data_IF_835979385472
#
_entry.id   IF_835979385472
#
_cell.length_a   1.000
_cell.length_b   1.000
_cell.length_c   1.000
_cell.angle_alpha   90.00
_cell.angle_beta   90.00
_cell.angle_gamma   90.00
#
_symmetry.space_group_name_H-M   'P 1'
#
loop_
_entity.id
_entity.type
_entity.pdbx_description
1 polymer ?
#
# COMPACT_ATOMS: atom_id res chain seq x y z
N UNK A 1 1.38 17.73 -13.07
CA UNK A 1 -0.25 18.37 -12.43
C UNK A 1 0.59 18.61 -11.21
N UNK A 2 -0.07 19.66 -9.88
CA UNK A 2 0.06 19.95 -8.85
C UNK A 2 -0.76 19.35 -7.96
N UNK A 3 -0.25 18.94 -6.81
CA UNK A 3 -1.66 18.02 -5.84
C UNK A 3 -1.37 18.33 -4.71
N UNK A 4 -1.64 18.38 -3.57
CA UNK A 4 -1.81 18.34 -2.10
C UNK A 4 -1.56 17.14 -1.69
N UNK A 5 -0.22 16.84 -1.14
CA UNK A 5 -0.16 15.25 -0.41
C UNK A 5 0.27 15.47 0.93
N UNK A 6 0.05 13.92 1.89
CA UNK A 6 0.33 14.39 3.45
C UNK A 6 1.31 12.76 3.50
N UNK A 7 1.93 13.17 4.82
CA UNK A 7 2.57 11.98 5.41
C UNK A 7 2.63 12.45 6.55
N UNK A 8 2.14 11.13 7.40
CA UNK A 8 1.93 10.85 8.96
C UNK A 8 3.09 10.47 9.76
N UNK A 9 3.96 10.96 10.45
CA UNK A 9 4.81 10.16 11.22
C UNK A 9 5.31 10.67 12.48
N UNK A 10 5.75 10.47 13.28
CA UNK A 10 6.26 10.67 14.44
C UNK A 10 7.29 11.95 14.96
N UNK A 11 7.59 12.52 13.80
CA UNK A 11 8.44 13.72 13.78
C UNK A 11 7.92 14.56 12.66
N UNK A 12 7.83 16.03 12.81
CA UNK A 12 7.92 16.90 11.47
C UNK A 12 9.19 16.32 10.30
N UNK A 13 8.20 16.30 9.38
CA UNK A 13 9.30 15.96 7.86
C UNK A 13 9.02 16.91 6.99
N UNK A 14 10.22 17.43 6.90
CA UNK A 14 10.19 19.25 5.99
C UNK A 14 11.08 18.29 4.91
N UNK A 15 12.16 18.09 4.77
CA UNK A 15 13.45 17.36 3.71
C UNK A 15 13.54 15.74 3.79
N UNK A 16 12.49 14.91 3.00
CA UNK A 16 12.08 13.94 2.63
C UNK A 16 12.89 12.80 2.01
N UNK A 17 13.66 12.12 2.50
CA UNK A 17 14.57 11.16 1.52
C UNK A 17 13.84 10.13 0.87
N UNK A 18 14.28 9.59 0.08
CA UNK A 18 13.88 8.64 -1.20
C UNK A 18 13.88 7.17 -0.51
N UNK A 19 15.22 7.07 0.09
CA UNK A 19 15.74 5.80 0.97
C UNK A 19 15.55 5.81 2.22
N UNK A 20 15.12 6.78 2.96
CA UNK A 20 14.56 6.97 4.68
C UNK A 20 13.55 5.65 4.97
N UNK A 21 12.57 5.08 3.66
CA UNK A 21 11.69 4.29 4.46
C UNK A 21 12.24 2.65 4.53
N UNK A 22 11.15 2.36 5.11
CA UNK A 22 11.34 0.69 5.41
C UNK A 22 11.26 0.26 4.09
N UNK A 23 12.42 -0.89 4.69
CA UNK A 23 12.92 -1.74 3.23
C UNK A 23 11.63 -2.66 2.97
N UNK A 24 10.92 -3.21 3.43
CA UNK A 24 9.77 -4.23 3.55
C UNK A 24 8.26 -3.28 3.65
N UNK A 25 8.03 -2.35 2.94
CA UNK A 25 6.86 -1.92 2.81
C UNK A 25 6.21 -1.88 1.50
N UNK A 26 4.47 -2.05 1.18
CA UNK A 26 3.82 -2.58 -0.08
C UNK A 26 4.57 -2.65 -1.18
N UNK A 27 4.89 -0.90 -1.30
CA UNK A 27 5.34 -0.77 -2.75
C UNK A 27 6.84 -0.68 -2.57
N UNK A 28 8.05 -0.95 -1.53
CA UNK A 28 9.46 -0.80 -0.87
C UNK A 28 9.44 0.43 -0.70
N UNK A 29 10.82 0.13 -0.85
CA UNK A 29 11.39 2.05 -0.24
C UNK A 29 11.42 2.80 -0.84
N UNK A 30 10.84 4.14 -0.23
CA UNK A 30 10.32 5.36 -0.45
C UNK A 30 10.25 6.19 0.12
N UNK A 31 9.66 7.27 -0.63
CA UNK A 31 8.59 8.29 0.61
C UNK A 31 7.21 8.14 0.03
N UNK A 32 6.30 7.48 1.19
CA UNK A 32 4.86 7.56 0.95
C UNK A 32 3.89 8.10 1.50
N UNK A 33 3.23 9.43 1.01
CA UNK A 33 2.34 9.91 0.78
C UNK A 33 0.82 9.91 0.34
N UNK A 34 -0.11 10.69 0.57
CA UNK A 34 -1.60 10.20 0.29
C UNK A 34 -1.83 11.81 0.42
N UNK A 35 -3.08 11.83 -0.95
CA UNK A 35 -4.07 13.00 -1.04
C UNK A 35 -5.29 12.71 -0.14
N UNK A 36 -5.61 11.85 0.50
CA UNK A 36 -6.44 12.00 1.82
C UNK A 36 -5.61 12.29 3.46
N UNK A 37 -5.81 13.11 3.78
CA UNK A 37 -5.32 13.55 5.26
C UNK A 37 -5.91 13.17 6.76
N UNK A 38 -6.76 12.27 6.20
CA UNK A 38 -7.63 11.40 7.37
C UNK A 38 -6.78 10.18 7.24
N UNK A 39 -6.14 9.46 6.14
CA UNK A 39 -5.39 8.47 6.35
C UNK A 39 -3.85 8.47 6.47
N UNK A 40 -3.41 10.32 6.48
CA UNK A 40 -2.11 10.59 6.93
C UNK A 40 -2.62 10.53 8.23
N UNK A 41 -3.20 11.06 9.05
CA UNK A 41 -3.43 11.14 10.48
C UNK A 41 -3.53 9.90 10.97
N UNK A 42 -4.37 9.26 10.50
CA UNK A 42 -4.24 7.26 10.66
C UNK A 42 -2.87 7.11 10.85
N UNK A 43 -1.82 7.31 9.73
CA UNK A 43 -0.72 7.13 9.78
C UNK A 43 0.26 7.16 10.82
N UNK A 44 0.50 8.88 11.34
CA UNK A 44 0.87 9.36 12.11
C UNK A 44 0.58 8.81 13.96
N UNK A 45 -0.45 8.69 13.79
CA UNK A 45 -0.87 8.04 15.46
C UNK A 45 -1.04 6.82 15.61
N UNK A 46 -1.16 5.80 14.54
CA UNK A 46 -0.33 4.07 14.38
C UNK A 46 0.89 3.86 15.30
N UNK A 47 1.70 4.43 15.81
CA UNK A 47 3.20 4.17 16.10
C UNK A 47 2.46 4.26 17.94
N UNK A 48 3.24 3.82 18.70
CA UNK A 48 3.67 3.99 20.14
C UNK A 48 4.84 4.75 20.16
N UNK A 49 4.28 6.44 19.54
CA UNK A 49 5.52 7.32 19.97
C UNK A 49 4.39 8.37 20.97
N UNK A 50 5.13 9.50 21.37
CA UNK A 50 4.22 10.49 22.14
C UNK A 50 3.42 11.90 21.24
N UNK A 51 4.34 11.85 20.26
CA UNK A 51 4.33 13.20 19.17
C UNK A 51 3.55 12.56 17.69
N UNK A 52 2.81 13.03 16.93
CA UNK A 52 2.11 12.98 16.39
C UNK A 52 2.18 14.15 15.22
N UNK A 53 2.65 13.89 14.18
CA UNK A 53 3.11 14.75 12.67
C UNK A 53 2.17 14.65 11.28
N UNK A 54 1.21 15.38 10.63
CA UNK A 54 0.70 15.23 9.47
C UNK A 54 1.92 16.09 8.79
N UNK A 55 2.90 15.82 7.79
CA UNK A 55 3.74 16.86 7.12
C UNK A 55 2.72 17.06 5.67
N UNK A 56 2.56 18.23 5.61
CA UNK A 56 2.12 18.46 3.63
C UNK A 56 2.83 19.21 3.02
N UNK A 57 2.80 18.70 1.94
CA UNK A 57 3.68 19.14 0.39
C UNK A 57 2.40 19.57 -0.77
N UNK A 58 2.90 20.55 -1.43
CA UNK A 58 2.88 19.99 -3.10
C UNK A 58 3.17 19.60 -3.28
N UNK A 59 2.67 18.40 -4.69
CA UNK A 59 3.37 17.82 -5.53
C UNK A 59 3.38 17.93 -6.44
N UNK A 60 4.27 18.32 -7.01
CA UNK A 60 4.63 18.68 -8.49
C UNK A 60 4.65 17.25 -9.70
N UNK A 61 4.03 16.74 -10.22
CA UNK A 61 3.81 14.92 -10.85
C UNK A 61 4.08 15.61 -12.39
N UNK A 62 4.35 16.95 -12.58
CA UNK A 62 4.19 17.37 -14.73
C UNK A 62 5.31 16.60 -15.35
N UNK A 63 6.77 16.72 -14.87
CA UNK A 63 7.45 15.91 -15.39
C UNK A 63 8.27 14.25 -14.52
N UNK A 64 7.12 13.61 -14.12
CA UNK A 64 7.53 12.34 -13.22
C UNK A 64 7.22 11.34 -14.07
N UNK A 65 8.03 10.33 -14.23
CA UNK A 65 7.43 8.66 -14.59
C UNK A 65 6.82 8.46 -13.60
N UNK A 66 5.20 7.86 -13.64
CA UNK A 66 4.68 6.92 -12.47
C UNK A 66 3.98 6.05 -13.02
N UNK A 67 3.64 4.75 -12.28
CA UNK A 67 2.90 3.26 -12.68
C UNK A 67 1.70 3.61 -11.55
N UNK A 68 0.64 3.23 -12.03
CA UNK A 68 -0.79 3.14 -11.11
C UNK A 68 -1.21 1.53 -10.59
N UNK A 69 -1.31 1.29 -9.72
CA UNK A 69 -1.69 0.05 -9.36
C UNK A 69 -3.35 -0.16 -9.10
N UNK A 70 -3.68 -0.68 -10.32
CA UNK A 70 -5.50 -1.10 -9.31
C UNK A 70 -5.62 -2.38 -8.44
N UNK A 71 -6.78 -2.35 -8.37
CA UNK A 71 -6.90 -3.10 -6.78
C UNK A 71 -7.11 -4.57 -7.38
N UNK A 72 -6.01 -5.19 -8.07
CA UNK A 72 -5.93 -6.50 -8.71
C UNK A 72 -4.82 -7.57 -8.54
N UNK A 73 -4.53 -9.03 -8.79
CA UNK A 73 -4.12 -9.76 -8.72
C UNK A 73 -2.56 -9.22 -8.95
N UNK A 74 -1.79 -8.82 -9.64
CA UNK A 74 -0.76 -7.43 -10.23
C UNK A 74 -0.07 -6.86 -8.77
N UNK A 75 -1.16 -5.83 -8.38
CA UNK A 75 -0.81 -5.35 -6.67
C UNK A 75 -0.74 -6.33 -5.64
N UNK A 76 -1.34 -7.41 -5.12
CA UNK A 76 -1.10 -8.33 -5.04
C UNK A 76 0.23 -8.94 -4.94
N UNK A 77 0.33 -8.83 -6.00
CA UNK A 77 1.64 -10.02 -6.36
C UNK A 77 2.74 -9.10 -6.07
N UNK A 78 2.82 -7.63 -6.69
CA UNK A 78 3.71 -6.60 -6.03
C UNK A 78 3.92 -6.60 -4.45
N UNK A 79 3.09 -6.33 -4.16
CA UNK A 79 3.02 -6.44 -2.18
C UNK A 79 3.58 -7.89 -1.72
N UNK A 80 3.51 -9.00 -2.37
CA UNK A 80 3.99 -10.29 -1.80
C UNK A 80 5.63 -10.02 -2.25
N UNK A 81 5.73 -9.30 -3.37
CA UNK A 81 7.46 -9.56 -3.93
C UNK A 81 8.03 -8.34 -2.94
N UNK A 82 7.33 -7.37 -2.93
CA UNK A 82 8.22 -6.20 -1.79
C UNK A 82 8.69 -6.60 -0.46
N UNK A 83 7.28 -7.02 0.21
CA UNK A 83 7.38 -7.70 1.74
C UNK A 83 8.17 -9.54 1.75
N UNK A 84 8.65 -9.76 0.25
CA UNK A 84 9.18 -10.85 0.67
C UNK A 84 8.50 -11.96 1.27
N UNK A 85 7.15 -12.04 0.67
CA UNK A 85 6.20 -13.23 1.16
C UNK A 85 6.16 -14.52 0.54
N UNK A 86 6.90 -14.86 -0.67
CA UNK A 86 7.15 -15.77 -1.50
C UNK A 86 8.23 -16.80 -1.27
N UNK A 87 8.26 -17.46 -0.45
CA UNK A 87 9.01 -18.98 -0.44
C UNK A 87 9.19 -19.63 -1.80
N UNK A 88 8.34 -20.01 -2.59
CA UNK A 88 8.43 -20.79 -3.30
C UNK A 88 9.13 -20.10 -4.69
N UNK A 89 10.71 -20.46 -5.22
CA UNK A 89 11.52 -19.96 -5.68
C UNK A 89 11.10 -19.77 -7.10
N UNK A 90 10.54 -20.14 -8.30
CA UNK A 90 10.14 -20.21 -9.30
C UNK A 90 9.39 -19.22 -9.41
N UNK A 91 8.20 -18.95 -8.56
CA UNK A 91 7.24 -17.87 -8.89
C UNK A 91 8.40 -16.37 -7.90
N UNK A 92 9.00 -16.24 -6.93
CA UNK A 92 9.59 -15.36 -6.64
C UNK A 92 10.59 -14.66 -7.67
N UNK A 93 11.30 -15.61 -8.00
CA UNK A 93 12.53 -15.41 -9.61
C UNK A 93 11.56 -14.71 -11.43
N UNK A 94 10.21 -15.51 -11.09
CA UNK A 94 8.93 -14.50 -12.20
C UNK A 94 8.77 -13.54 -11.56
N UNK A 95 8.20 -12.95 -10.42
CA UNK A 95 7.98 -11.82 -10.09
C UNK A 95 8.71 -10.90 -9.33
N UNK A 96 10.12 -11.04 -9.61
CA UNK A 96 11.40 -10.57 -10.01
C UNK A 96 11.98 -10.04 -11.34
N UNK A 97 11.35 -10.98 -12.08
CA UNK A 97 11.57 -10.45 -13.43
C UNK A 97 10.39 -9.41 -14.07
N UNK A 98 9.47 -9.54 -13.61
CA UNK A 98 8.17 -8.56 -13.89
C UNK A 98 8.67 -7.13 -13.01
N UNK A 99 8.68 -7.19 -11.78
CA UNK A 99 8.55 -5.88 -10.98
C UNK A 99 10.64 -5.70 -10.64
N UNK A 100 11.20 -6.32 -11.32
CA UNK A 100 12.68 -5.78 -11.10
C UNK A 100 13.10 -3.88 -11.29
N UNK A 101 12.34 -3.39 -12.31
CA UNK A 101 11.55 -2.05 -13.19
C UNK A 101 11.22 -1.13 -12.49
N UNK A 102 10.37 -1.88 -11.63
CA UNK A 102 9.31 -1.04 -11.13
C UNK A 102 10.12 0.34 -10.04
N UNK A 103 11.45 0.33 -9.66
CA UNK A 103 12.20 1.09 -9.25
C UNK A 103 12.42 2.22 -9.74
N UNK A 104 12.53 2.31 -11.04
CA UNK A 104 12.80 3.22 -11.98
C UNK A 104 11.63 3.98 -12.56
N UNK A 105 10.23 4.06 -11.75
CA UNK A 105 9.28 4.74 -11.60
C UNK A 105 9.73 6.07 -10.68
N UNK A 106 9.37 7.12 -10.94
CA UNK A 106 9.70 8.36 -10.26
C UNK A 106 8.53 8.37 -8.89
N UNK A 107 7.81 7.65 -9.54
CA UNK A 107 6.51 7.79 -8.59
C UNK A 107 5.52 6.23 -8.98
N UNK A 108 4.97 5.16 -7.77
CA UNK A 108 4.32 4.61 -7.56
C UNK A 108 2.77 4.90 -7.05
N UNK A 109 1.84 4.74 -7.43
CA UNK A 109 0.15 5.24 -6.86
C UNK A 109 -0.29 3.69 -7.08
N UNK A 110 -1.13 3.41 -5.93
CA UNK A 110 -2.41 2.46 -6.07
C UNK A 110 -2.85 2.28 -4.46
N UNK A 111 -3.62 1.40 -4.20
CA UNK A 111 -3.98 0.62 -3.08
C UNK A 111 -3.26 0.92 -1.93
N UNK A 112 -3.30 1.34 -0.54
CA UNK A 112 -2.32 0.98 0.45
C UNK A 112 -3.28 -0.28 0.80
N UNK A 113 -2.01 -1.33 1.62
CA UNK A 113 -2.31 -2.08 2.05
C UNK A 113 -1.79 -1.93 3.56
N UNK A 114 -2.97 -1.30 4.65
CA UNK A 114 -2.52 -0.87 5.97
C UNK A 114 -2.82 -2.09 6.62
N UNK A 115 -2.77 -1.77 8.41
CA UNK A 115 -2.61 -2.73 8.76
C UNK A 115 -4.05 -3.78 9.02
N UNK A 116 -5.11 -3.51 8.31
CA UNK A 116 -6.29 -4.14 8.51
C UNK A 116 -6.31 -4.76 7.16
N UNK A 117 -6.00 -4.46 5.91
CA UNK A 117 -6.08 -5.22 4.65
C UNK A 117 -4.98 -6.27 4.73
N UNK A 118 -3.73 -5.86 5.54
CA UNK A 118 -2.51 -6.78 5.52
C UNK A 118 -2.77 -8.58 6.42
N UNK A 119 -4.13 -8.11 7.37
CA UNK A 119 -4.75 -9.53 7.85
C UNK A 119 -5.21 -10.55 6.69
N UNK A 120 -6.12 -9.54 6.07
CA UNK A 120 -6.71 -10.36 4.53
C UNK A 120 -5.56 -10.66 3.84
N UNK A 121 -4.97 -10.07 3.49
CA UNK A 121 -3.30 -10.43 2.58
C UNK A 121 -2.40 -11.91 3.10
N UNK A 122 -2.50 -11.59 4.14
CA UNK A 122 -1.79 -12.70 4.92
C UNK A 122 -2.42 -14.18 4.50
N UNK A 123 -4.16 -14.12 4.88
CA UNK A 123 -4.99 -15.02 4.44
C UNK A 123 -4.68 -15.59 3.42
N UNK A 124 -4.28 -14.73 1.98
CA UNK A 124 -4.06 -15.21 0.86
C UNK A 124 -2.86 -15.71 1.32
N UNK A 125 -1.50 -15.01 1.39
CA UNK A 125 -0.55 -15.88 0.93
C UNK A 125 0.31 -17.04 1.66
N UNK A 126 -1.10 -16.86 2.88
CA UNK A 126 -0.76 -18.05 3.70
C UNK A 126 -2.04 -19.39 3.03
N UNK A 127 -2.73 -19.27 1.92
CA UNK A 127 -3.02 -20.22 1.19
C UNK A 127 -4.31 -20.65 2.38
N UNK A 128 -4.48 -20.11 3.12
CA UNK A 128 -5.89 -19.50 3.92
C UNK A 128 -7.26 -19.35 2.98
N UNK A 129 -7.22 -18.26 1.95
CA UNK A 129 -8.24 -18.01 0.90
C UNK A 129 -7.90 -18.39 -0.21
N UNK A 130 -8.57 -18.29 -0.78
CA UNK A 130 -8.29 -17.91 -3.23
C UNK A 130 -8.42 -16.46 -3.15
N UNK A 131 -7.47 -16.15 -4.06
CA UNK A 131 -7.42 -14.76 -5.04
C UNK A 131 -8.75 -13.78 -5.09
N UNK A 132 -9.64 -14.69 -5.63
CA UNK A 132 -11.22 -14.16 -5.72
C UNK A 132 -11.75 -13.59 -4.33
N UNK A 133 -11.53 -14.59 -3.17
CA UNK A 133 -12.17 -14.08 -1.79
C UNK A 133 -11.23 -12.82 -1.57
N UNK A 134 -10.16 -13.09 -1.35
CA UNK A 134 -9.27 -12.21 -0.95
C UNK A 134 -9.43 -10.75 -2.11
N UNK A 135 -9.54 -10.79 -3.18
CA UNK A 135 -9.55 -9.46 -3.91
C UNK A 135 -10.98 -9.15 -3.55
N UNK A 136 -12.13 -9.72 -3.59
CA UNK A 136 -13.30 -9.23 -3.21
C UNK A 136 -13.78 -9.02 -1.77
N UNK A 137 -12.83 -9.41 -1.03
CA UNK A 137 -13.51 -8.97 0.70
C UNK A 137 -12.47 -7.48 0.38
N UNK A 138 -11.24 -6.80 -0.09
CA UNK A 138 -10.68 -5.96 -0.25
C UNK A 138 -11.48 -4.69 -0.99
N UNK A 139 -12.33 -5.05 -2.03
CA UNK A 139 -12.78 -4.35 -2.50
C UNK A 139 -14.45 -4.54 -2.14
N UNK A 140 -14.70 -5.04 -1.15
CA UNK A 140 -15.62 -4.28 0.34
C UNK A 140 -15.14 -3.06 1.04
N UNK A 141 -13.94 -2.88 0.67
CA UNK A 141 -12.92 -1.73 1.69
C UNK A 141 -13.52 -0.42 0.41
N UNK A 142 -13.61 0.69 1.84
CA UNK A 142 -13.05 1.84 0.97
C UNK A 142 -11.81 2.12 1.17
N UNK A 143 -11.02 1.81 -0.30
CA UNK A 143 -9.60 1.99 -0.19
C UNK A 143 -8.97 3.17 -0.53
N UNK A 144 -8.28 3.65 0.19
CA UNK A 144 -7.50 4.95 0.12
C UNK A 144 -6.00 4.81 -0.40
N UNK A 145 -5.85 5.58 -1.42
CA UNK A 145 -4.90 5.83 -2.69
C UNK A 145 -3.24 6.21 -1.71
N UNK A 146 -2.35 5.74 -2.01
CA UNK A 146 -0.63 6.10 -1.47
C UNK A 146 -0.13 6.44 -3.33
N UNK A 147 0.94 7.33 -2.62
CA UNK A 147 1.53 7.27 -3.48
C UNK A 147 3.05 7.11 -2.54
N UNK A 148 4.03 6.44 -3.76
CA UNK A 148 5.12 5.89 -3.14
C UNK A 148 6.37 6.64 -3.80
N UNK A 149 6.32 7.76 -3.37
CA UNK A 149 7.67 8.73 -4.39
C UNK A 149 9.30 7.78 -3.89
N UNK A 150 9.89 7.39 -5.18
CA UNK A 150 10.90 6.73 -5.04
C UNK A 150 12.57 7.14 -5.29
N UNK A 151 12.27 8.28 -6.46
CA UNK A 151 13.75 8.71 -7.34
C UNK A 151 14.28 9.87 -6.31
N UNK A 152 15.32 10.15 -6.52
CA UNK A 152 15.80 11.70 -6.14
C UNK A 152 14.42 12.93 -6.62
N UNK A 153 14.57 12.56 -7.96
CA UNK A 153 13.72 13.65 -8.48
C UNK A 153 12.55 13.82 -8.34
N UNK A 154 11.88 12.75 -8.12
CA UNK A 154 10.97 12.68 -7.32
C UNK A 154 10.46 13.53 -6.11
N UNK A 155 11.31 13.38 -5.39
CA UNK A 155 11.26 13.86 -3.55
C UNK A 155 11.91 15.39 -4.42
N UNK A 156 12.33 15.68 -5.25
CA UNK A 156 13.03 17.38 -5.42
C UNK A 156 11.55 17.98 -5.90
N UNK A 157 10.68 17.12 -6.22
CA UNK A 157 9.49 17.63 -6.73
C UNK A 157 8.23 17.82 -5.90
N UNK A 158 8.43 17.48 -4.60
CA UNK A 158 7.59 17.73 -3.62
C UNK A 158 8.11 19.26 -2.95
N UNK A 159 7.37 20.51 -2.48
CA UNK A 159 7.57 21.47 -1.89
C UNK A 159 6.85 20.96 -0.73
N UNK A 160 7.82 21.02 0.90
CA UNK A 160 7.02 21.07 1.91
C UNK A 160 6.08 22.73 2.33
N UNK A 161 4.90 22.34 2.86
CA UNK A 161 4.12 23.56 3.21
C UNK A 161 4.09 23.52 4.60
N UNK A 162 3.94 22.80 5.17
CA UNK A 162 3.53 22.77 6.61
C UNK A 162 3.63 21.46 7.44
N UNK A 163 3.64 21.17 8.55
CA UNK A 163 3.01 20.55 9.48
C UNK A 163 1.90 20.68 10.68
N UNK A 164 0.97 19.35 10.74
CA UNK A 164 0.05 19.86 11.71
C UNK A 164 0.67 18.94 12.65
N UNK A 165 0.16 19.27 14.10
CA UNK A 165 0.48 18.52 15.17
C UNK A 165 -0.77 17.78 15.35
N UNK A 166 -0.90 16.40 16.14
CA UNK A 166 -1.62 15.61 16.67
C UNK A 166 -1.99 15.57 17.62
N UNK A 167 -2.58 15.78 18.74
CA UNK A 167 -3.00 15.25 19.77
C UNK A 167 -3.52 13.98 20.46
N UNK A 168 -3.29 13.88 21.85
CA UNK A 168 -3.69 12.24 22.23
C UNK A 168 -5.24 12.16 22.02
N UNK A 169 -5.85 12.83 21.46
CA UNK A 169 -7.47 12.94 21.62
C UNK A 169 -7.67 12.50 20.04
N UNK A 170 -6.78 12.65 18.72
CA UNK A 170 -7.13 12.48 17.60
C UNK A 170 -5.92 11.07 18.02
N UNK A 171 -5.56 10.77 18.43
CA UNK A 171 -4.52 9.42 18.52
C UNK A 171 -5.96 8.11 18.97
N UNK A 172 -6.32 8.39 20.40
CA UNK A 172 -7.88 7.81 20.51
C UNK A 172 -8.94 7.44 19.28
N UNK A 173 -9.45 8.70 18.98
CA UNK A 173 -10.26 8.87 17.76
C UNK A 173 -9.66 7.70 17.00
N UNK A 174 -8.34 7.72 15.79
CA UNK A 174 -8.50 7.41 14.77
C UNK A 174 -8.12 5.54 15.42
N UNK A 175 -7.38 5.38 16.95
CA UNK A 175 -7.44 3.84 17.02
C UNK A 175 -8.90 3.51 17.40
N UNK A 176 -10.02 3.57 17.62
CA UNK A 176 -11.09 3.58 17.60
C UNK A 176 -11.68 3.24 16.30
N UNK A 177 -11.60 4.13 15.61
CA UNK A 177 -12.16 4.54 13.84
C UNK A 177 -11.65 3.10 13.41
N UNK A 178 -10.42 3.04 13.44
CA UNK A 178 -9.27 1.84 12.87
C UNK A 178 -9.98 0.36 13.72
N UNK A 179 -10.36 0.25 14.76
CA UNK A 179 -11.40 -1.03 15.63
C UNK A 179 -12.20 -1.33 14.77
N UNK A 180 -13.65 -0.39 14.89
CA UNK A 180 -14.82 -0.42 14.02
C UNK A 180 -14.46 -0.89 12.64
N UNK A 181 -14.04 -0.02 12.10
CA UNK A 181 -13.43 -0.45 10.31
C UNK A 181 -13.02 -1.88 10.41
N UNK A 182 -11.98 -2.36 11.28
CA UNK A 182 -11.90 -3.83 11.70
C UNK A 182 -13.09 -4.84 12.00
N UNK A 183 -13.99 -4.34 12.22
CA UNK A 183 -15.28 -5.31 13.00
C UNK A 183 -16.40 -5.16 11.46
N UNK A 184 -16.38 -4.12 11.25
CA UNK A 184 -17.40 -4.29 9.90
C UNK A 184 -16.75 -5.15 8.73
N UNK A 185 -15.39 -5.10 8.48
CA UNK A 185 -14.34 -5.68 7.38
C UNK A 185 -14.75 -7.38 8.27
N UNK A 186 -14.17 -7.87 9.06
CA UNK A 186 -14.90 -8.98 9.70
C UNK A 186 -16.22 -9.54 9.44
N UNK A 187 -17.33 -8.78 9.34
CA UNK A 187 -18.23 -9.14 9.29
C UNK A 187 -18.89 -9.29 7.44
N UNK A 188 -18.45 -8.68 6.85
CA UNK A 188 -18.97 -8.45 5.25
C UNK A 188 -17.71 -9.55 5.01
N UNK A 189 -16.63 -10.12 5.93
CA UNK A 189 -15.97 -10.94 5.24
C UNK A 189 -16.75 -12.29 4.82
N UNK A 190 -17.85 -12.41 6.51
CA UNK A 190 -18.43 -14.09 6.05
C UNK A 190 -19.40 -13.90 4.84
N UNK A 191 -20.24 -12.50 4.24
CA UNK A 191 -21.00 -12.43 3.35
C UNK A 191 -19.87 -12.72 2.12
N UNK A 192 -18.54 -12.29 1.70
CA UNK A 192 -17.78 -13.00 1.06
C UNK A 192 -17.45 -13.92 0.81
N UNK A 193 -16.95 -14.73 2.01
CA UNK A 193 -16.47 -16.36 1.84
C UNK A 193 -17.92 -17.11 1.53
N UNK A 194 -19.07 -16.97 1.88
CA UNK A 194 -20.13 -17.46 1.84
C UNK A 194 -20.33 -17.70 0.22
N UNK A 195 -20.27 -16.09 -0.83
CA UNK A 195 -20.01 -16.27 -1.82
C UNK A 195 -19.13 -16.70 -3.14
N UNK A 196 -17.60 -16.79 -2.07
CA UNK A 196 -16.56 -16.80 -3.42
C UNK A 196 -15.59 -17.72 -2.81
N UNK A 197 -15.16 -18.17 -1.47
CA UNK A 197 -14.67 -19.02 -0.36
C UNK A 197 -13.84 -19.99 -1.16
N UNK A 198 -14.43 -20.48 -2.34
CA UNK A 198 -13.88 -21.51 -3.36
C UNK A 198 -13.98 -21.27 -4.67
N UNK A 199 -13.83 -19.86 -4.70
CA UNK A 199 -13.92 -19.45 -6.00
C UNK A 199 -12.40 -18.71 -6.14
N UNK A 200 -11.76 -19.37 -7.42
CA UNK A 200 -10.41 -18.87 -8.28
C UNK A 200 -9.37 -19.52 -7.00
N UNK A 201 -8.20 -19.01 -7.31
CA UNK A 201 -6.65 -20.02 -6.72
C UNK A 201 -6.09 -19.53 -5.61
N UNK A 202 -5.56 -20.19 -4.82
CA UNK A 202 -5.02 -19.84 -3.87
C UNK A 202 -3.57 -19.89 -4.80
N UNK A 203 -2.87 -19.20 -3.20
CA UNK A 203 -1.50 -18.12 -3.88
C UNK A 203 -0.42 -19.39 -4.40
N UNK A 204 -0.19 -20.62 -3.93
CA UNK A 204 0.68 -21.36 -3.98
C UNK A 204 -0.08 -22.54 -5.50
N UNK A 205 -0.95 -22.14 -5.85
CA UNK A 205 -2.00 -22.68 -7.17
C UNK A 205 -1.42 -21.59 -8.42
N UNK A 206 -0.90 -20.20 -7.86
CA UNK A 206 -0.57 -19.62 -8.83
C UNK A 206 0.86 -20.27 -9.68
N UNK A 207 0.30 -20.10 -11.02
CA UNK A 207 1.03 -20.80 -12.29
C UNK A 207 1.84 -19.19 -13.04
N UNK A 208 2.91 -19.68 -14.06
CA UNK A 208 3.13 -18.46 -14.87
C UNK A 208 2.84 -17.98 -16.11
N UNK A 209 1.28 -19.64 -16.43
CA UNK A 209 0.22 -18.89 -17.53
C UNK A 209 -0.88 -17.64 -16.57
N UNK A 210 -0.93 -17.95 -15.15
CA UNK A 210 -2.07 -17.06 -14.67
C UNK A 210 -1.17 -15.50 -14.97
N UNK A 211 0.28 -15.78 -14.44
CA UNK A 211 0.75 -14.39 -14.30
C UNK A 211 1.12 -13.53 -16.27
N UNK A 212 1.34 -14.42 -16.83
CA UNK A 212 1.28 -14.06 -18.32
C UNK A 212 0.81 -12.89 -19.12
N UNK A 213 -0.96 -13.14 -18.30
CA UNK A 213 -1.59 -12.03 -19.11
C UNK A 213 -1.66 -10.98 -18.16
N UNK A 214 -1.19 -11.29 -17.00
CA UNK A 214 -1.84 -9.39 -15.84
C UNK A 214 -0.18 -9.06 -15.77
N UNK A 215 0.88 -9.95 -15.57
CA UNK A 215 2.18 -9.09 -15.89
C UNK A 215 3.10 -8.67 -17.23
N UNK A 216 2.34 -8.66 -18.28
CA UNK A 216 2.55 -8.08 -19.53
C UNK A 216 4.28 -8.97 -20.05
N UNK A 217 4.56 -9.20 -20.85
CA UNK A 217 5.44 -9.46 -21.29
C UNK A 217 6.21 -7.70 -21.99
N UNK A 218 7.10 -7.64 -21.44
CA UNK A 218 7.87 -6.17 -21.46
C UNK A 218 7.45 -5.00 -21.26
N UNK A 219 8.13 -4.67 -19.94
CA UNK A 219 8.76 -3.65 -19.12
C UNK A 219 9.60 -3.33 -19.82
#
# INVERSE_FOLDING_TARGET
>A
MKLIVYHGSDKIIDSPKHNGGRKFSDFGIGFYTTTNIEMAKSWATRRNHDNFYVSKFIFDTTNLTSFTFDLNLQWLLFIAYNRRLVENIQLNELLHKNFKNMNEYDVLIGPTADDRMFDTLNLFFENNITVDHCLQSLNTMDLDIQYNIRTKKGIEALAFNKAIELDYIDKEYYANETKQKKQIMSEKMKFVRKKYGNSGKYFDELTGSDLNGILGYGL
#
